data_IF_628008248180
#
_entry.id   IF_628008248180
#
_cell.length_a   1.000
_cell.length_b   1.000
_cell.length_c   1.000
_cell.angle_alpha   90.00
_cell.angle_beta   90.00
_cell.angle_gamma   90.00
#
_symmetry.space_group_name_H-M   'P 1'
#
loop_
_entity.id
_entity.type
_entity.pdbx_description
1 polymer ?
#
# COMPACT_ATOMS: atom_id res chain seq x y z
N UNK A 1 -7.48 -16.79 3.24
CA UNK A 1 -6.10 -16.43 3.16
C UNK A 1 -5.58 -17.16 3.59
N UNK A 2 -4.31 -16.91 3.41
CA UNK A 2 -3.13 -18.12 3.86
C UNK A 2 -2.43 -17.43 5.48
N UNK A 3 -2.56 -17.92 6.48
CA UNK A 3 -2.03 -17.97 8.27
C UNK A 3 -0.69 -17.95 8.04
N UNK A 4 -0.47 -16.69 7.14
CA UNK A 4 1.27 -16.67 7.42
C UNK A 4 1.53 -15.65 8.42
N UNK A 5 2.69 -16.02 9.45
CA UNK A 5 3.35 -15.90 10.45
C UNK A 5 4.83 -15.89 10.47
N UNK A 6 5.55 -16.06 9.05
CA UNK A 6 7.00 -15.70 8.97
C UNK A 6 6.96 -15.50 7.59
N UNK A 7 7.40 -14.51 6.96
CA UNK A 7 8.10 -14.13 5.54
C UNK A 7 9.17 -15.01 4.80
N UNK A 8 9.32 -16.11 5.86
CA UNK A 8 10.10 -17.35 5.11
C UNK A 8 9.48 -18.46 4.62
N UNK A 9 7.45 -18.04 4.57
CA UNK A 9 6.50 -19.11 4.28
C UNK A 9 6.66 -18.58 2.65
N UNK A 10 6.49 -20.03 1.79
CA UNK A 10 6.36 -19.75 0.73
C UNK A 10 5.26 -19.28 0.01
N UNK A 11 3.68 -19.00 1.22
CA UNK A 11 2.46 -18.64 0.96
C UNK A 11 2.79 -17.22 0.93
N UNK A 12 3.91 -16.68 1.72
CA UNK A 12 4.30 -15.23 2.17
C UNK A 12 3.86 -14.29 0.68
N UNK A 13 4.10 -13.48 0.82
CA UNK A 13 3.61 -12.03 -0.40
C UNK A 13 5.26 -12.00 -0.57
N UNK A 14 5.87 -11.97 -1.54
CA UNK A 14 7.10 -11.47 -1.95
C UNK A 14 6.52 -10.83 -3.57
N UNK A 15 6.95 -9.14 -2.96
CA UNK A 15 7.40 -8.54 -4.14
C UNK A 15 8.50 -8.74 -4.87
N UNK A 16 8.13 -8.77 -6.18
CA UNK A 16 8.82 -8.74 -7.34
C UNK A 16 9.95 -7.42 -7.59
N UNK A 17 10.60 -7.52 -6.13
CA UNK A 17 12.08 -6.49 -6.50
C UNK A 17 13.52 -7.19 -6.88
N UNK A 18 13.86 -6.29 -7.86
CA UNK A 18 15.45 -6.06 -8.56
C UNK A 18 16.66 -5.68 -7.24
N UNK A 19 17.33 -6.17 -6.78
CA UNK A 19 18.73 -5.66 -6.23
C UNK A 19 19.18 -5.30 -7.66
N UNK A 20 19.22 -3.84 -8.06
CA UNK A 20 20.09 -3.17 -8.96
C UNK A 20 21.56 -2.99 -8.15
N UNK A 21 21.49 -2.43 -7.24
CA UNK A 21 22.79 -2.15 -6.50
C UNK A 21 24.08 -3.35 -6.94
N UNK A 22 22.91 -4.54 -5.88
CA UNK A 22 23.80 -5.85 -6.16
C UNK A 22 24.57 -6.50 -7.15
N UNK A 23 23.16 -6.67 -8.20
CA UNK A 23 23.65 -6.60 -9.94
C UNK A 23 25.01 -5.76 -9.77
N UNK A 24 24.88 -4.60 -9.73
CA UNK A 24 25.57 -3.18 -10.19
C UNK A 24 27.52 -3.61 -9.36
N UNK A 25 27.26 -4.13 -8.21
CA UNK A 25 28.23 -4.76 -7.55
C UNK A 25 29.12 -5.86 -7.82
N UNK A 26 28.11 -6.57 -8.74
CA UNK A 26 28.86 -7.84 -9.25
C UNK A 26 29.59 -7.66 -11.11
N UNK A 27 29.20 -6.51 -11.37
CA UNK A 27 29.92 -6.60 -12.45
C UNK A 27 31.26 -6.02 -12.39
N UNK A 28 32.11 -5.91 -13.91
CA UNK A 28 33.14 -5.40 -13.56
C UNK A 28 33.31 -4.12 -14.47
N UNK A 29 34.23 -3.26 -14.06
CA UNK A 29 34.36 -1.60 -14.46
C UNK A 29 34.06 -1.50 -15.47
N UNK A 30 34.27 -2.49 -16.74
CA UNK A 30 33.88 -1.93 -18.05
C UNK A 30 32.49 -1.69 -18.22
N UNK A 31 31.65 -3.26 -18.02
CA UNK A 31 30.30 -3.32 -17.61
C UNK A 31 29.48 -2.36 -17.05
N UNK A 32 29.87 -1.88 -15.67
CA UNK A 32 29.69 -1.36 -15.13
C UNK A 32 29.45 0.09 -15.82
N UNK A 33 30.23 0.94 -16.45
CA UNK A 33 30.65 1.91 -17.24
C UNK A 33 29.60 2.23 -18.30
N UNK A 34 29.10 0.68 -19.31
CA UNK A 34 28.97 1.09 -20.43
C UNK A 34 27.34 1.11 -19.76
N UNK A 35 26.72 0.30 -17.94
CA UNK A 35 24.90 0.24 -18.18
C UNK A 35 25.10 1.40 -17.64
N UNK A 36 26.04 2.84 -16.63
CA UNK A 36 25.53 3.99 -16.61
C UNK A 36 26.08 4.96 -17.62
N UNK A 37 26.31 4.39 -19.11
CA UNK A 37 27.22 5.08 -20.20
C UNK A 37 25.91 6.55 -20.41
N UNK A 38 24.44 6.15 -20.46
CA UNK A 38 23.72 7.01 -21.21
C UNK A 38 22.99 7.78 -19.90
N UNK A 39 22.91 7.63 -18.56
CA UNK A 39 22.71 8.08 -17.04
C UNK A 39 24.36 7.79 -16.23
N UNK A 40 24.96 8.57 -16.08
CA UNK A 40 26.18 8.57 -15.28
C UNK A 40 26.13 8.98 -13.72
N UNK A 41 25.29 10.26 -13.78
CA UNK A 41 24.97 10.74 -12.67
C UNK A 41 23.79 10.33 -11.67
N UNK A 42 22.73 9.42 -12.30
CA UNK A 42 21.44 8.80 -11.61
C UNK A 42 22.08 7.84 -10.53
N UNK A 43 21.35 8.19 -9.54
CA UNK A 43 21.32 7.06 -8.34
C UNK A 43 21.00 5.99 -8.67
N UNK A 44 21.51 4.80 -8.31
CA UNK A 44 20.93 3.73 -8.54
C UNK A 44 20.26 3.32 -7.10
N UNK A 45 18.74 3.13 -7.40
CA UNK A 45 17.66 3.05 -6.14
C UNK A 45 17.85 2.23 -5.22
N UNK A 46 18.00 2.28 -4.13
CA UNK A 46 18.28 1.25 -3.16
C UNK A 46 16.95 -0.44 -3.24
N UNK A 47 18.00 -1.42 -2.66
CA UNK A 47 16.38 -2.56 -2.84
C UNK A 47 14.86 -2.07 -2.25
N UNK A 48 14.04 -2.51 -3.07
CA UNK A 48 13.03 -2.17 -2.52
C UNK A 48 12.47 -0.78 -2.59
N UNK A 49 13.36 0.29 -2.80
CA UNK A 49 12.80 1.64 -3.01
C UNK A 49 11.75 1.88 -3.89
N UNK A 50 12.40 1.51 -5.41
CA UNK A 50 11.34 1.67 -6.92
C UNK A 50 9.60 0.90 -6.51
N UNK A 51 9.61 -0.13 -5.36
CA UNK A 51 8.46 -0.96 -5.46
C UNK A 51 7.45 0.35 -4.26
N UNK A 52 8.63 0.43 -3.49
CA UNK A 52 7.71 1.39 -2.22
C UNK A 52 7.41 2.76 -3.10
N UNK A 53 7.81 3.22 -3.62
CA UNK A 53 7.35 4.29 -4.99
C UNK A 53 6.38 3.95 -5.59
N UNK A 54 6.03 2.96 -6.38
CA UNK A 54 5.18 2.84 -6.75
C UNK A 54 3.95 2.61 -6.12
N UNK A 55 4.12 1.79 -4.30
CA UNK A 55 2.90 1.97 -3.24
C UNK A 55 2.55 2.95 -3.60
N UNK A 56 3.35 4.29 -3.15
CA UNK A 56 3.06 5.26 -2.78
C UNK A 56 2.51 6.26 -3.55
N UNK A 57 2.92 6.04 -5.11
CA UNK A 57 1.86 6.66 -6.36
C UNK A 57 0.48 6.07 -6.49
N UNK A 58 0.24 4.55 -6.10
CA UNK A 58 -1.16 4.53 -6.17
C UNK A 58 -1.80 5.35 -4.44
N UNK A 59 -1.15 5.21 -3.85
CA UNK A 59 -1.88 5.95 -2.71
C UNK A 59 -2.35 7.17 -2.89
N UNK A 60 -1.44 8.32 -3.41
CA UNK A 60 -1.47 9.43 -3.64
C UNK A 60 -2.26 9.71 -5.43
N UNK A 61 -2.29 8.49 -5.99
CA UNK A 61 -3.65 8.43 -7.03
C UNK A 61 -5.15 8.59 -6.49
N UNK A 62 -5.49 7.74 -5.50
CA UNK A 62 -6.40 7.64 -5.05
C UNK A 62 -6.45 7.91 -2.84
N UNK A 63 -6.39 9.59 -3.12
CA UNK A 63 -6.30 9.62 -1.79
C UNK A 63 -7.28 9.20 -0.82
N UNK A 64 -8.70 9.81 -1.47
CA UNK A 64 -9.93 9.35 -1.07
C UNK A 64 -10.21 8.12 -0.12
N UNK A 65 -9.56 6.94 -1.17
CA UNK A 65 -9.62 5.67 -0.68
C UNK A 65 -8.29 5.31 0.39
N UNK A 66 -7.92 5.84 0.33
CA UNK A 66 -6.41 5.98 1.62
C UNK A 66 -7.14 6.99 3.08
N UNK A 67 -8.33 6.76 3.13
CA UNK A 67 -8.70 7.75 4.88
C UNK A 67 -9.54 6.27 5.25
N UNK A 68 -9.11 5.62 6.25
CA UNK A 68 -9.82 5.44 7.61
C UNK A 68 -10.99 6.27 8.25
N UNK A 69 -12.09 5.62 9.22
CA UNK A 69 -13.17 6.23 8.90
C UNK A 69 -12.27 7.35 10.38
N UNK A 70 -12.96 8.95 10.97
CA UNK A 70 -12.10 9.50 11.57
C UNK A 70 -12.26 9.63 12.84
N UNK A 71 -13.42 8.90 13.13
CA UNK A 71 -13.87 8.69 14.55
C UNK A 71 -13.27 7.45 15.25
N UNK A 72 -13.20 6.54 14.31
CA UNK A 72 -12.26 5.38 14.87
C UNK A 72 -10.44 5.54 15.03
N UNK A 73 -10.09 6.15 15.95
CA UNK A 73 -8.46 6.25 16.41
C UNK A 73 -7.71 5.51 16.05
N UNK A 74 -8.24 4.06 16.18
CA UNK A 74 -7.10 2.58 16.05
C UNK A 74 -7.23 2.54 15.05
N UNK A 75 -8.11 2.61 13.77
CA UNK A 75 -8.02 2.63 12.56
C UNK A 75 -7.32 3.29 11.83
N UNK A 76 -7.23 4.68 12.39
CA UNK A 76 -6.68 5.95 11.60
C UNK A 76 -4.77 5.79 12.21
N UNK A 77 -4.82 5.22 13.42
CA UNK A 77 -3.34 5.19 13.75
C UNK A 77 -2.73 3.70 12.90
N UNK A 78 -3.37 2.67 12.82
CA UNK A 78 -2.99 1.61 12.01
C UNK A 78 -2.41 1.90 10.25
N UNK A 79 -3.90 2.71 9.89
CA UNK A 79 -3.20 2.89 8.61
C UNK A 79 -1.70 3.96 8.28
N UNK A 80 -1.68 4.73 9.37
CA UNK A 80 -0.89 5.55 9.15
C UNK A 80 0.35 4.77 9.36
N UNK A 81 0.56 4.14 10.59
CA UNK A 81 1.57 3.06 10.61
C UNK A 81 2.07 2.20 9.75
N UNK A 82 1.04 1.80 8.77
CA UNK A 82 1.18 1.05 7.70
C UNK A 82 2.20 1.65 6.40
N UNK A 83 1.40 2.64 6.52
CA UNK A 83 1.67 3.60 5.16
C UNK A 83 3.32 4.27 5.55
N UNK A 84 3.66 4.64 6.99
CA UNK A 84 4.78 4.89 7.48
C UNK A 84 5.86 3.84 7.23
N UNK A 85 5.68 2.86 7.45
CA UNK A 85 6.64 1.58 6.90
C UNK A 85 7.31 1.85 5.92
N UNK A 86 5.82 1.59 4.51
CA UNK A 86 5.82 1.72 3.43
C UNK A 86 7.22 2.96 2.65
N UNK A 87 6.45 4.34 3.32
CA UNK A 87 7.34 5.77 3.45
C UNK A 87 8.78 5.28 3.72
N UNK A 88 9.36 4.39 4.85
CA UNK A 88 10.32 4.78 5.09
C UNK A 88 11.26 3.99 4.19
N UNK A 89 10.61 2.79 3.28
CA UNK A 89 11.15 2.35 2.71
C UNK A 89 11.40 2.84 1.09
N UNK A 90 10.82 4.02 1.07
CA UNK A 90 10.85 5.34 -0.16
C UNK A 90 12.52 5.35 -0.18
N UNK A 91 12.92 5.87 0.84
CA UNK A 91 14.07 6.46 1.02
C UNK A 91 15.34 5.83 0.83
N UNK A 92 16.19 6.44 0.47
CA UNK A 92 17.53 5.68 0.07
C UNK A 92 18.58 4.81 1.09
N UNK A 93 18.99 4.00 1.05
CA UNK A 93 19.93 3.16 1.87
C UNK A 93 20.86 3.55 1.98
N UNK A 94 21.43 4.68 3.26
CA UNK A 94 22.80 5.08 3.69
C UNK A 94 23.73 4.68 3.76
N UNK A 95 23.61 3.38 4.69
CA UNK A 95 24.42 2.74 5.77
C UNK A 95 25.29 1.83 4.93
N UNK A 96 26.33 1.65 5.30
CA UNK A 96 27.62 0.48 4.89
C UNK A 96 26.50 -0.87 4.34
N UNK A 97 26.76 -1.25 3.10
CA UNK A 97 26.09 -2.94 2.60
C UNK A 97 26.81 -3.92 3.41
N UNK A 98 26.19 -4.93 4.11
CA UNK A 98 26.26 -5.87 4.62
C UNK A 98 25.67 -7.26 4.27
N UNK A 99 24.46 -7.06 3.61
CA UNK A 99 23.97 -8.29 3.07
C UNK A 99 23.10 -8.03 1.61
N UNK A 100 23.62 -9.23 1.04
CA UNK A 100 23.45 -10.04 -0.36
C UNK A 100 21.95 -10.50 -0.12
N UNK A 101 20.85 -10.22 -0.74
CA UNK A 101 20.06 -11.11 -1.09
C UNK A 101 19.85 -12.08 -2.78
N UNK A 102 21.09 -11.83 -3.92
CA UNK A 102 21.69 -12.60 -5.00
C UNK A 102 21.82 -13.92 -4.08
N UNK A 103 21.96 -14.82 -4.66
CA UNK A 103 22.97 -15.91 -4.52
C UNK A 103 23.20 -16.29 -6.32
N UNK A 104 25.03 -16.54 -6.13
CA UNK A 104 25.49 -17.18 -7.01
C UNK A 104 24.98 -18.16 -7.97
N UNK A 105 25.14 -18.28 -8.22
CA UNK A 105 24.54 -20.12 -9.50
C UNK A 105 25.43 -20.90 -8.95
N UNK A 106 26.63 -20.73 -8.65
CA UNK A 106 27.87 -21.74 -7.91
C UNK A 106 27.57 -21.92 -6.51
N UNK A 107 26.17 -21.14 -5.59
CA UNK A 107 26.12 -21.06 -4.20
C UNK A 107 27.09 -20.23 -3.55
N UNK A 108 28.08 -19.44 -3.87
CA UNK A 108 28.55 -18.25 -3.38
C UNK A 108 27.95 -17.45 -3.00
N UNK A 109 28.69 -16.50 -2.07
CA UNK A 109 27.67 -15.27 -1.40
C UNK A 109 28.54 -14.45 -1.96
N UNK A 110 27.37 -13.41 -2.94
CA UNK A 110 27.41 -12.10 -4.09
C UNK A 110 27.79 -11.07 -3.28
N UNK A 111 28.60 -9.99 -3.85
CA UNK A 111 28.97 -9.24 -2.93
C UNK A 111 27.68 -8.05 -1.96
N UNK A 112 27.78 -7.92 -0.94
CA UNK A 112 26.71 -6.92 -0.26
C UNK A 112 26.82 -5.60 -1.17
N UNK A 113 25.59 -5.35 -0.82
CA UNK A 113 24.69 -4.22 -1.66
C UNK A 113 23.59 -3.60 -1.10
N UNK A 114 23.14 -3.78 0.49
CA UNK A 114 22.12 -3.58 1.05
C UNK A 114 22.75 -3.64 2.50
N UNK A 115 22.59 -2.50 3.27
CA UNK A 115 22.53 -2.63 4.83
C UNK A 115 21.58 -3.36 5.74
N UNK A 116 21.65 -4.15 6.84
CA UNK A 116 20.91 -5.08 7.94
C UNK A 116 20.19 -3.94 7.54
N UNK A 117 19.79 -3.28 8.32
CA UNK A 117 18.61 -1.66 8.06
C UNK A 117 17.81 -1.63 7.09
N UNK A 118 18.45 -1.46 5.98
CA UNK A 118 17.34 -1.54 4.47
C UNK A 118 16.78 -2.91 4.34
N UNK A 119 17.25 -4.17 4.48
CA UNK A 119 16.94 -5.47 4.68
C UNK A 119 15.58 -5.00 5.91
N UNK A 120 15.26 -4.99 7.16
CA UNK A 120 14.72 -4.62 7.85
C UNK A 120 13.67 -3.72 7.83
N UNK A 121 13.62 -2.51 7.09
CA UNK A 121 12.97 -1.85 6.54
C UNK A 121 12.36 -2.54 5.43
N UNK A 122 12.74 -3.38 4.35
CA UNK A 122 11.93 -4.05 3.75
C UNK A 122 11.25 -4.94 4.63
N UNK A 123 11.56 -5.92 5.47
CA UNK A 123 10.53 -6.44 6.00
C UNK A 123 9.25 -5.97 7.00
N UNK A 124 9.42 -5.00 7.16
CA UNK A 124 8.63 -4.13 7.88
C UNK A 124 7.70 -3.43 6.91
N UNK A 125 7.84 -3.26 5.73
CA UNK A 125 7.03 -2.77 4.31
C UNK A 125 6.41 -4.02 4.21
N UNK A 126 6.87 -5.32 3.93
CA UNK A 126 6.14 -6.20 3.61
C UNK A 126 4.88 -6.92 4.83
N UNK A 127 5.54 -6.78 5.94
CA UNK A 127 4.13 -7.12 7.03
C UNK A 127 3.07 -5.66 7.08
N UNK A 128 3.43 -4.17 7.10
CA UNK A 128 2.80 -3.49 6.84
C UNK A 128 1.62 -3.14 5.66
N UNK A 129 1.80 -4.51 4.56
CA UNK A 129 1.01 -4.36 3.48
C UNK A 129 0.00 -5.84 4.30
N UNK A 130 -0.04 -6.38 4.68
CA UNK A 130 -0.80 -7.37 5.35
C UNK A 130 -1.58 -6.98 6.74
N UNK A 131 -0.94 -5.83 7.50
CA UNK A 131 -1.91 -5.29 7.77
C UNK A 131 -2.64 -4.60 7.55
N UNK A 132 -2.56 -3.49 6.33
CA UNK A 132 -3.37 -2.45 5.72
C UNK A 132 -4.18 -3.45 4.91
N UNK A 133 -3.91 -4.69 4.46
CA UNK A 133 -5.15 -5.38 3.95
C UNK A 133 -5.88 -5.95 5.08
N UNK A 134 -5.54 -6.48 6.37
CA UNK A 134 -6.14 -6.42 7.30
C UNK A 134 -7.31 -6.03 7.71
N UNK A 135 -6.60 -4.29 8.25
CA UNK A 135 -7.36 -3.33 8.19
C UNK A 135 -8.79 -2.57 7.25
N UNK A 136 -8.41 -3.03 5.85
CA UNK A 136 -9.42 -2.90 4.91
C UNK A 136 -10.21 -4.03 4.81
N UNK A 137 -10.44 -5.06 5.23
CA UNK A 137 -10.99 -6.31 5.40
C UNK A 137 -11.88 -5.83 6.76
N UNK A 138 -11.63 -5.50 8.05
CA UNK A 138 -12.13 -5.12 9.45
C UNK A 138 -12.93 -3.63 8.97
N UNK A 139 -12.63 -2.62 7.80
CA UNK A 139 -13.24 -1.98 7.89
C UNK A 139 -14.64 -2.01 6.85
N UNK A 140 -14.25 -3.05 6.05
CA UNK A 140 -15.49 -3.09 4.84
C UNK A 140 -15.50 -2.54 4.05
N UNK A 141 -16.36 -2.48 2.98
CA UNK A 141 -17.14 -1.80 1.90
C UNK A 141 -17.45 -0.59 2.09
N UNK A 142 -16.88 0.61 1.67
CA UNK A 142 -17.48 1.37 1.48
C UNK A 142 -18.78 1.68 1.21
N UNK A 143 -19.81 1.87 2.13
CA UNK A 143 -21.57 1.90 1.97
C UNK A 143 -21.61 3.45 1.55
N UNK A 144 -22.37 3.99 0.54
CA UNK A 144 -22.52 5.38 0.25
C UNK A 144 -24.01 5.68 1.27
N UNK A 145 -24.32 6.30 2.07
CA UNK A 145 -25.10 6.68 2.65
C UNK A 145 -26.38 7.35 2.04
N UNK A 146 -27.39 6.49 1.47
CA UNK A 146 -28.34 6.58 0.70
C UNK A 146 -29.46 7.87 1.36
N UNK A 147 -29.12 9.24 1.80
CA UNK A 147 -29.43 10.17 2.38
C UNK A 147 -31.07 10.11 1.59
N UNK A 148 -32.12 10.35 2.18
CA UNK A 148 -33.66 10.77 1.34
C UNK A 148 -33.56 12.12 1.78
N UNK A 149 -33.45 11.86 -0.46
CA UNK A 149 -33.23 13.45 -0.29
C UNK A 149 -34.95 14.33 -0.28
N UNK A 150 -36.02 13.28 -0.76
CA UNK A 150 -37.46 13.75 -0.11
C UNK A 150 -37.76 13.74 0.74
N UNK A 151 -37.86 14.73 1.90
CA UNK A 151 -39.06 14.14 3.25
C UNK A 151 -40.81 13.73 2.50
N UNK A 152 -40.53 12.59 3.63
CA UNK A 152 -42.04 12.12 3.24
C UNK A 152 -42.81 13.07 2.95
N UNK A 153 -43.92 13.03 2.34
CA UNK A 153 -44.67 14.34 2.37
C UNK A 153 -45.58 14.36 3.58
N UNK A 154 -45.50 15.23 4.41
CA UNK A 154 -46.12 15.73 5.80
C UNK A 154 -47.35 15.05 5.83
N UNK A 155 -47.70 14.68 7.16
CA UNK A 155 -48.96 13.96 7.29
C UNK A 155 -50.63 15.16 6.57
N UNK A 156 -50.65 16.33 6.20
CA UNK A 156 -51.34 16.97 5.65
C UNK A 156 -51.51 17.50 4.23
N UNK A 157 -50.09 17.08 4.25
CA UNK A 157 -49.25 17.57 2.25
C UNK A 157 -50.48 16.61 1.39
N UNK A 158 -49.63 16.98 0.04
CA UNK A 158 -50.46 16.59 -1.04
C UNK A 158 -50.06 15.16 -1.06
N UNK A 159 -50.44 13.81 -0.96
CA UNK A 159 -49.84 12.43 -1.66
C UNK A 159 -49.58 12.89 -2.81
N UNK A 160 -47.99 11.81 -2.92
CA UNK A 160 -46.98 11.84 -3.68
C UNK A 160 -47.74 11.16 -5.16
N UNK A 161 -48.51 10.40 -4.97
CA UNK A 161 -49.45 9.68 -5.80
C UNK A 161 -50.45 10.31 -6.67
N UNK A 162 -50.64 11.35 -6.94
CA UNK A 162 -51.42 12.20 -7.88
C UNK A 162 -52.70 12.34 -7.19
N UNK A 163 -53.17 11.35 -6.54
CA UNK A 163 -54.59 11.52 -6.60
C UNK A 163 -55.03 13.12 -5.71
N UNK A 164 -54.28 14.08 -5.58
CA UNK A 164 -54.72 15.30 -5.20
C UNK A 164 -55.30 15.13 -3.73
N UNK A 165 -55.37 13.89 -3.37
CA UNK A 165 -55.89 13.39 -1.41
C UNK A 165 -54.45 14.09 -0.78
N UNK A 166 -54.86 14.26 0.91
CA UNK A 166 -53.88 14.41 2.20
C UNK A 166 -53.24 12.96 2.38
N UNK A 167 -51.75 12.80 2.17
CA UNK A 167 -50.74 12.08 2.43
C UNK A 167 -52.31 10.87 3.42
N UNK A 168 -52.29 11.15 4.72
CA UNK A 168 -53.26 10.57 5.36
C UNK A 168 -54.17 10.08 5.39
N UNK A 169 -54.76 10.61 4.23
CA UNK A 169 -56.26 9.94 3.81
C UNK A 169 -55.74 9.03 2.27
N UNK A 170 -54.72 8.63 2.14
CA UNK A 170 -53.91 8.06 1.15
C UNK A 170 -53.07 6.72 0.90
N UNK A 171 -51.66 7.13 0.83
CA UNK A 171 -50.56 6.30 1.04
C UNK A 171 -49.95 6.35 2.69
N UNK A 172 -50.15 7.44 3.39
CA UNK A 172 -50.06 7.99 5.06
C UNK A 172 -51.24 7.11 5.49
N UNK A 173 -52.60 6.52 4.95
CA UNK A 173 -53.54 5.90 5.77
C UNK A 173 -52.92 3.77 6.04
N UNK A 174 -52.61 4.12 7.55
CA UNK A 174 -52.53 3.21 8.23
C UNK A 174 -54.35 2.90 8.38
#
# INVERSE_FOLDING_TARGET
>A
DADVKDLEDERAFYPQVLDIRGVMASLSDEERATALRDNPDEDIPAFGQVWALGFMFAVESWPEEWVAPPKDKEAVQWLDDGLNAIIALTEDDTDPPEVSVIEAEDGSTMPPSMSKARLEVFGEAIWAVYDLRELWKSIGPRVEQVRKTTQDPGRNDLCYCGSGRKYKKCHGAN
#
